data_IF_704578545453
#
_entry.id   IF_704578545453
#
_cell.length_a   1.000
_cell.length_b   1.000
_cell.length_c   1.000
_cell.angle_alpha   90.00
_cell.angle_beta   90.00
_cell.angle_gamma   90.00
#
_symmetry.space_group_name_H-M   'P 1'
#
loop_
_entity.id
_entity.type
_entity.pdbx_description
1 polymer ?
#
# COMPACT_ATOMS: atom_id res chain seq x y z
N UNK A 1 9.73 20.36 3.61
CA UNK A 1 8.75 19.00 1.98
C UNK A 1 9.77 17.95 1.74
N UNK A 2 10.85 18.05 1.12
CA UNK A 2 11.74 16.89 0.65
C UNK A 2 12.47 16.31 1.40
N UNK A 3 12.50 16.93 2.78
CA UNK A 3 13.29 16.14 3.70
C UNK A 3 12.03 15.38 4.41
N UNK A 4 11.19 16.02 4.71
CA UNK A 4 9.88 14.76 5.04
C UNK A 4 9.37 13.74 4.28
N UNK A 5 9.72 14.11 2.65
CA UNK A 5 9.11 12.93 1.65
C UNK A 5 10.40 12.37 1.32
N UNK A 6 11.49 12.74 1.58
CA UNK A 6 12.40 11.40 1.87
C UNK A 6 12.62 10.57 3.04
N UNK A 7 12.30 11.51 4.02
CA UNK A 7 12.24 10.49 5.85
C UNK A 7 10.88 9.32 5.49
N UNK A 8 9.64 9.66 4.79
CA UNK A 8 8.31 8.83 4.53
C UNK A 8 9.00 7.98 3.66
N UNK A 9 9.63 7.76 3.34
CA UNK A 9 10.31 6.45 2.04
C UNK A 9 11.30 5.71 3.14
N UNK A 10 11.57 6.30 3.72
CA UNK A 10 12.79 5.58 4.50
C UNK A 10 12.09 4.37 5.70
N UNK A 11 10.58 4.31 5.83
CA UNK A 11 9.81 4.10 6.92
C UNK A 11 9.12 3.20 6.49
N UNK A 12 8.63 2.32 6.70
CA UNK A 12 7.29 1.12 6.16
C UNK A 12 6.27 1.50 7.56
N UNK A 13 5.88 2.20 8.59
CA UNK A 13 5.79 2.14 9.38
C UNK A 13 4.21 3.46 9.30
N UNK A 14 3.11 3.34 10.35
CA UNK A 14 2.32 4.27 10.02
C UNK A 14 3.03 5.88 10.25
N UNK A 15 3.94 5.70 11.08
CA UNK A 15 5.03 7.09 10.80
C UNK A 15 5.55 7.48 9.58
N UNK A 16 5.67 6.76 8.90
CA UNK A 16 5.61 7.35 7.09
C UNK A 16 4.29 8.50 6.98
N UNK A 17 3.39 8.02 7.18
CA UNK A 17 2.51 9.30 6.90
C UNK A 17 2.47 10.54 7.77
N UNK A 18 2.60 9.97 9.02
CA UNK A 18 3.34 11.16 9.78
C UNK A 18 4.13 11.74 9.17
N UNK A 19 5.02 12.06 8.63
CA UNK A 19 5.93 12.84 7.94
C UNK A 19 5.89 12.98 6.37
N UNK A 20 4.65 12.59 5.94
CA UNK A 20 4.16 12.94 4.70
C UNK A 20 2.77 14.02 5.06
N UNK A 21 2.30 14.08 5.79
CA UNK A 21 1.68 14.93 6.58
C UNK A 21 2.09 16.40 7.12
N UNK A 22 3.39 15.88 7.89
CA UNK A 22 3.95 17.25 8.52
C UNK A 22 4.09 18.11 7.21
N UNK A 23 4.96 16.99 5.87
CA UNK A 23 5.43 18.09 4.79
C UNK A 23 5.20 18.79 4.94
N UNK A 24 3.34 18.41 4.02
CA UNK A 24 2.58 19.27 3.48
C UNK A 24 1.75 20.02 4.14
N UNK A 25 1.57 19.96 5.41
CA UNK A 25 1.26 21.29 6.06
C UNK A 25 1.71 22.15 6.65
N UNK A 26 3.04 21.63 6.54
CA UNK A 26 3.89 23.28 6.38
C UNK A 26 3.76 24.00 5.12
N UNK A 27 3.30 23.21 3.74
CA UNK A 27 2.85 24.28 2.55
C UNK A 27 1.47 24.95 3.03
N UNK A 28 1.01 24.19 3.99
CA UNK A 28 -0.34 24.28 4.27
C UNK A 28 -0.96 25.99 4.70
N UNK A 29 0.01 25.75 6.19
CA UNK A 29 0.18 26.43 6.85
C UNK A 29 1.21 28.02 6.32
N UNK A 30 2.34 27.73 5.77
CA UNK A 30 2.82 28.29 5.30
C UNK A 30 3.01 29.25 4.33
N UNK A 31 2.03 28.94 3.48
CA UNK A 31 1.90 29.66 1.93
C UNK A 31 0.92 30.73 2.19
N UNK A 32 -0.33 30.47 2.92
CA UNK A 32 -1.29 31.68 3.19
C UNK A 32 -0.52 32.79 4.06
N UNK A 33 0.66 32.24 5.04
CA UNK A 33 1.33 32.94 6.28
C UNK A 33 1.61 33.67 5.19
N UNK A 34 2.66 33.67 4.26
CA UNK A 34 3.07 34.76 3.76
C UNK A 34 2.74 36.25 3.44
N UNK A 35 1.31 36.12 3.19
CA UNK A 35 0.93 37.73 2.95
C UNK A 35 0.08 38.13 4.36
N UNK A 36 0.22 37.51 5.74
CA UNK A 36 -0.34 37.80 6.30
C UNK A 36 0.24 37.28 8.20
N UNK A 37 1.91 37.09 8.10
CA UNK A 37 2.88 36.36 8.70
C UNK A 37 2.01 36.56 10.23
N UNK A 38 1.50 37.71 11.00
CA UNK A 38 0.84 37.29 12.23
C UNK A 38 -0.15 36.56 12.38
N UNK A 39 -0.90 35.88 11.67
CA UNK A 39 -1.86 34.84 11.44
C UNK A 39 -1.43 33.45 11.84
N UNK A 40 -0.27 32.86 11.21
CA UNK A 40 0.61 32.01 11.37
C UNK A 40 -0.05 30.88 12.70
N UNK A 41 -0.07 31.49 13.64
CA UNK A 41 -0.48 30.63 14.64
C UNK A 41 -2.22 30.40 15.11
N UNK A 42 -2.75 31.26 14.66
CA UNK A 42 -4.39 31.03 14.86
C UNK A 42 -4.44 30.05 13.77
N UNK A 43 -3.82 30.33 12.06
CA UNK A 43 -3.74 28.98 11.08
C UNK A 43 -3.50 27.72 11.41
N UNK A 44 -2.32 27.82 12.28
CA UNK A 44 -1.64 26.43 12.50
C UNK A 44 -3.01 26.05 13.71
N UNK A 45 -3.75 26.64 14.88
CA UNK A 45 -4.47 26.17 16.01
C UNK A 45 -5.70 25.68 15.20
N UNK A 46 -6.25 26.67 14.09
CA UNK A 46 -7.63 25.81 13.04
C UNK A 46 -7.18 25.21 12.67
N UNK A 47 -5.92 24.65 12.29
CA UNK A 47 -5.73 23.33 11.15
C UNK A 47 -5.84 22.26 12.60
N UNK A 48 -5.19 22.43 13.66
CA UNK A 48 -4.62 21.14 14.45
C UNK A 48 -6.49 20.93 14.78
N UNK A 49 -7.34 21.83 15.41
CA UNK A 49 -8.42 21.74 15.25
C UNK A 49 -10.01 21.17 14.55
N UNK A 50 -9.67 21.40 13.17
CA UNK A 50 -10.33 21.04 12.12
C UNK A 50 -10.16 19.53 11.93
N UNK A 51 -8.40 19.31 11.74
CA UNK A 51 -8.40 17.65 11.89
C UNK A 51 -8.81 16.64 12.70
N UNK A 52 -8.38 17.48 14.08
CA UNK A 52 -8.77 16.15 15.18
C UNK A 52 -10.10 16.53 15.36
N UNK A 53 -11.10 17.35 14.91
CA UNK A 53 -12.87 17.19 14.66
C UNK A 53 -12.85 16.17 13.67
N UNK A 54 -12.47 15.98 12.39
CA UNK A 54 -12.85 15.29 11.29
C UNK A 54 -12.03 13.95 11.58
N UNK A 55 -11.03 13.78 12.65
CA UNK A 55 -10.57 12.68 12.81
C UNK A 55 -11.53 11.58 13.50
N UNK A 56 -12.16 12.41 14.98
CA UNK A 56 -13.10 12.40 15.62
C UNK A 56 -14.92 11.93 14.85
N UNK A 57 -15.18 12.75 13.94
CA UNK A 57 -16.31 12.58 13.59
C UNK A 57 -16.05 11.24 12.74
N UNK A 58 -14.94 11.20 11.93
CA UNK A 58 -15.15 9.88 11.28
C UNK A 58 -14.78 8.53 11.89
N UNK A 59 -14.22 8.84 13.07
CA UNK A 59 -14.12 7.73 13.82
C UNK A 59 -15.64 7.25 14.50
N UNK A 60 -16.09 8.00 15.04
CA UNK A 60 -17.52 8.09 15.60
C UNK A 60 -18.48 7.46 14.82
N UNK A 61 -18.28 7.76 12.94
CA UNK A 61 -19.08 7.37 11.88
C UNK A 61 -19.17 5.42 11.95
N UNK A 62 -17.49 5.27 11.75
CA UNK A 62 -16.83 3.95 11.56
C UNK A 62 -17.42 3.24 12.89
N UNK A 63 -17.36 3.40 13.77
CA UNK A 63 -17.50 3.01 15.19
C UNK A 63 -19.22 2.33 15.50
N UNK A 64 -19.79 3.42 14.80
CA UNK A 64 -21.32 3.46 15.39
C UNK A 64 -21.69 2.88 14.26
N UNK A 65 -21.64 3.34 12.51
CA UNK A 65 -22.80 3.05 11.57
C UNK A 65 -21.94 1.38 11.00
N UNK A 66 -20.29 1.43 10.96
CA UNK A 66 -20.06 -0.04 10.44
C UNK A 66 -18.97 -0.77 11.11
N UNK A 67 -19.31 -0.97 12.31
CA UNK A 67 -17.74 -1.55 13.19
C UNK A 67 -17.06 -2.43 12.00
N UNK A 68 -16.33 -2.07 11.19
CA UNK A 68 -15.55 -3.32 10.55
C UNK A 68 -14.20 -3.79 11.52
N UNK A 69 -15.00 -4.74 11.92
CA UNK A 69 -13.40 -5.34 13.29
C UNK A 69 -11.91 -6.06 11.89
N UNK A 70 -10.58 -5.25 12.08
CA UNK A 70 -10.00 -5.34 11.74
C UNK A 70 -9.06 -7.07 11.77
N UNK A 71 -9.60 -7.53 12.88
CA UNK A 71 -9.06 -8.93 13.12
C UNK A 71 -9.70 -9.90 11.84
N UNK A 72 -11.29 -9.64 11.44
CA UNK A 72 -11.59 -10.74 10.49
C UNK A 72 -11.01 -10.33 9.57
N UNK A 73 -10.77 -8.89 9.08
CA UNK A 73 -10.40 -9.20 7.87
C UNK A 73 -8.81 -9.46 7.48
N UNK A 74 -8.05 -9.54 8.70
CA UNK A 74 -6.64 -9.99 8.75
C UNK A 74 -6.69 -11.44 8.77
N UNK A 75 -7.55 -12.38 8.93
CA UNK A 75 -7.22 -13.36 9.46
C UNK A 75 -7.94 -14.59 7.72
N UNK A 76 -9.48 -13.16 7.13
CA UNK A 76 -9.88 -13.64 5.90
C UNK A 76 -8.54 -13.52 4.89
N UNK A 77 -7.51 -12.24 5.03
CA UNK A 77 -6.59 -12.67 3.96
C UNK A 77 -5.67 -13.33 4.52
N UNK A 78 -5.16 -13.67 5.69
CA UNK A 78 -3.82 -14.17 5.94
C UNK A 78 -4.41 -15.81 4.91
N UNK A 79 -5.65 -16.09 5.16
CA UNK A 79 -5.89 -17.42 4.77
C UNK A 79 -6.00 -17.51 3.04
N UNK A 80 -6.57 -16.32 2.94
CA UNK A 80 -6.03 -15.63 1.20
C UNK A 80 -4.89 -16.14 0.32
N UNK A 81 -3.58 -15.58 1.39
CA UNK A 81 -2.29 -15.49 1.19
C UNK A 81 -1.82 -16.55 1.25
N UNK A 82 -2.27 -17.48 2.50
CA UNK A 82 -1.54 -18.97 2.21
C UNK A 82 -2.22 -19.86 1.15
N UNK A 83 -3.97 -20.59 1.01
CA UNK A 83 -4.01 -20.93 -0.14
C UNK A 83 -3.35 -20.20 -1.11
N UNK A 84 -2.99 -19.01 -1.71
CA UNK A 84 -2.40 -18.80 -3.12
C UNK A 84 -0.68 -19.11 -2.70
N UNK A 85 -0.32 -19.05 -1.28
CA UNK A 85 0.71 -19.61 -1.17
C UNK A 85 1.37 -21.12 -1.72
N UNK A 86 0.60 -21.97 -1.26
CA UNK A 86 0.39 -23.27 -1.51
C UNK A 86 0.00 -23.71 -2.85
N UNK A 87 -0.93 -23.22 -3.64
CA UNK A 87 -0.90 -23.21 -4.60
C UNK A 87 0.31 -22.90 -5.64
N UNK A 88 1.09 -21.29 -5.43
CA UNK A 88 2.44 -21.20 -6.24
C UNK A 88 3.42 -22.67 -5.88
N UNK A 89 3.63 -22.53 -4.44
CA UNK A 89 4.60 -23.99 -4.43
C UNK A 89 4.43 -25.04 -5.08
N UNK A 90 3.09 -25.79 -5.10
CA UNK A 90 2.63 -26.81 -5.78
C UNK A 90 2.89 -26.53 -7.30
N UNK A 91 2.33 -25.51 -8.09
CA UNK A 91 2.63 -25.36 -9.21
C UNK A 91 4.24 -25.07 -9.63
N UNK A 92 5.19 -24.69 -8.48
CA UNK A 92 6.51 -24.77 -8.59
C UNK A 92 7.12 -26.06 -8.52
N UNK A 93 6.74 -26.81 -7.86
CA UNK A 93 7.12 -27.63 -7.62
C UNK A 93 6.30 -28.85 -9.19
N UNK A 94 5.66 -28.15 -9.77
CA UNK A 94 5.46 -28.95 -11.42
C UNK A 94 6.14 -28.21 -12.43
N UNK A 95 6.83 -27.88 -11.96
CA UNK A 95 7.75 -27.13 -13.22
C UNK A 95 7.13 -25.88 -14.07
N UNK A 96 5.66 -25.34 -13.82
CA UNK A 96 4.76 -24.92 -14.59
C UNK A 96 5.08 -22.98 -14.98
N UNK A 97 5.30 -22.85 -16.17
CA UNK A 97 5.28 -21.63 -16.46
C UNK A 97 4.87 -20.72 -15.71
N UNK A 98 3.79 -20.66 -15.28
CA UNK A 98 2.80 -19.83 -14.11
C UNK A 98 3.37 -19.76 -12.93
N UNK A 99 4.33 -20.22 -12.15
CA UNK A 99 4.71 -20.49 -11.34
C UNK A 99 5.70 -18.83 -10.95
N UNK A 100 6.06 -18.80 -11.62
CA UNK A 100 6.38 -17.27 -11.71
C UNK A 100 5.38 -16.18 -11.78
N UNK A 101 4.41 -16.14 -12.09
CA UNK A 101 3.61 -14.81 -12.11
C UNK A 101 2.72 -15.34 -10.36
N UNK A 102 2.54 -16.45 -9.98
CA UNK A 102 1.85 -16.56 -8.84
C UNK A 102 2.31 -16.26 -7.94
N UNK A 103 4.17 -16.57 -7.82
CA UNK A 103 4.53 -16.19 -6.95
C UNK A 103 5.03 -14.55 -6.69
N UNK A 104 5.17 -13.63 -7.69
CA UNK A 104 4.75 -12.16 -7.38
C UNK A 104 3.02 -12.18 -7.11
N UNK A 105 2.35 -12.72 -7.54
CA UNK A 105 0.99 -12.52 -6.71
C UNK A 105 0.92 -13.06 -5.19
N UNK A 106 1.55 -13.82 -4.85
CA UNK A 106 1.51 -14.12 -3.42
C UNK A 106 2.84 -13.12 -2.82
N UNK A 107 4.11 -12.69 -3.29
CA UNK A 107 4.51 -11.54 -2.47
C UNK A 107 3.88 -10.46 -2.81
N UNK A 108 3.11 -9.54 -3.31
CA UNK A 108 2.30 -8.59 -3.35
C UNK A 108 0.71 -8.78 -2.32
N UNK A 109 0.55 -9.99 -2.29
CA UNK A 109 -0.91 -10.40 -1.27
C UNK A 109 0.47 -10.08 0.41
N UNK A 110 1.17 -10.87 0.72
CA UNK A 110 2.40 -11.02 1.89
C UNK A 110 2.23 -9.51 2.22
N UNK A 111 2.88 -8.67 1.18
CA UNK A 111 3.04 -7.47 1.35
C UNK A 111 2.03 -6.38 1.61
N UNK A 112 0.73 -6.37 1.02
CA UNK A 112 -1.09 -6.03 1.64
C UNK A 112 -0.86 -6.23 2.81
N UNK A 113 -0.67 -7.79 2.87
CA UNK A 113 -1.23 -8.43 4.26
C UNK A 113 -0.56 -7.46 5.83
N UNK A 114 1.25 -7.37 5.45
CA UNK A 114 1.96 -7.10 6.40
C UNK A 114 1.28 -5.53 6.80
N UNK A 115 1.43 -4.63 5.32
CA UNK A 115 0.87 -3.14 5.71
C UNK A 115 -0.38 -2.79 6.80
N UNK A 116 -1.09 -3.75 6.37
CA UNK A 116 -2.21 -4.01 7.79
C UNK A 116 -2.04 -4.51 9.05
N UNK A 117 -0.83 -5.42 9.45
CA UNK A 117 -0.59 -5.29 10.65
C UNK A 117 -0.35 -4.60 11.46
N UNK A 118 -0.12 -3.28 11.44
CA UNK A 118 0.38 -2.10 12.29
C UNK A 118 -1.19 -1.26 12.87
N UNK A 119 -2.21 -1.59 12.01
CA UNK A 119 -3.39 -1.35 12.55
C UNK A 119 -3.61 -2.16 13.58
N UNK A 120 -3.94 -3.63 13.12
CA UNK A 120 -4.04 -4.68 14.59
C UNK A 120 -3.17 -4.55 15.51
N UNK A 121 -2.03 -3.82 15.84
CA UNK A 121 -0.99 -3.75 16.92
C UNK A 121 -2.17 -2.73 17.85
N UNK A 122 -2.99 -1.91 17.71
CA UNK A 122 -3.64 -0.73 18.71
C UNK A 122 -4.45 -1.42 18.95
N UNK A 123 -5.33 -2.34 18.31
CA UNK A 123 -6.68 -2.94 18.63
C UNK A 123 -6.64 -4.04 20.05
N UNK A 124 -5.58 -4.18 21.11
CA UNK A 124 -5.33 -4.32 21.78
C UNK A 124 -4.53 -5.90 22.51
N UNK A 125 -4.22 -7.12 22.76
CA UNK A 125 -3.76 -8.12 22.92
C UNK A 125 -3.78 -8.87 22.11
N UNK A 126 -5.04 -9.54 21.79
CA UNK A 126 -5.18 -10.35 20.69
C UNK A 126 -4.70 -9.71 19.63
N UNK A 127 -4.51 -8.53 19.33
CA UNK A 127 -4.95 -7.97 17.87
C UNK A 127 -3.04 -7.91 17.74
N UNK A 128 -2.50 -7.63 18.95
CA UNK A 128 -0.87 -7.97 18.73
C UNK A 128 -0.09 -9.32 18.38
N UNK A 129 -1.17 -10.52 18.96
CA UNK A 129 -0.55 -11.56 18.61
C UNK A 129 -1.11 -11.81 17.45
N UNK A 130 -2.08 -11.62 16.75
CA UNK A 130 -2.60 -11.71 15.65
C UNK A 130 -1.32 -11.13 14.48
N UNK A 131 -0.84 -9.90 14.84
CA UNK A 131 0.12 -9.36 13.84
C UNK A 131 1.70 -9.85 14.42
N UNK A 132 1.97 -10.59 15.05
CA UNK A 132 3.11 -11.11 15.71
C UNK A 132 2.80 -12.96 14.85
N UNK A 133 2.07 -13.05 14.59
CA UNK A 133 1.82 -14.65 14.19
C UNK A 133 1.60 -14.46 12.42
N UNK A 134 1.26 -13.44 12.47
CA UNK A 134 1.23 -12.66 10.70
C UNK A 134 2.77 -12.37 10.00
N UNK A 135 3.46 -12.10 10.95
CA UNK A 135 4.88 -12.06 10.75
C UNK A 135 5.56 -13.56 10.31
N UNK A 136 4.76 -14.12 11.28
CA UNK A 136 5.25 -15.69 11.44
C UNK A 136 5.07 -16.31 9.99
N UNK A 137 4.00 -16.40 9.60
CA UNK A 137 3.09 -16.67 8.87
C UNK A 137 4.08 -16.40 7.36
N UNK A 138 3.94 -14.90 7.06
CA UNK A 138 4.64 -14.13 5.72
C UNK A 138 5.97 -15.00 5.86
N UNK A 139 6.68 -14.82 6.81
CA UNK A 139 8.14 -15.14 6.48
C UNK A 139 8.27 -17.23 6.01
N UNK A 140 7.56 -17.76 6.51
CA UNK A 140 6.99 -19.35 6.49
C UNK A 140 6.52 -19.29 5.26
N UNK A 141 5.93 -18.70 4.54
CA UNK A 141 5.06 -18.66 3.29
C UNK A 141 6.39 -18.16 2.06
N UNK A 142 7.04 -17.03 2.53
CA UNK A 142 8.31 -17.02 1.79
C UNK A 142 9.61 -17.98 1.38
N UNK A 143 9.58 -18.72 2.84
CA UNK A 143 10.67 -19.71 2.89
C UNK A 143 9.97 -21.13 2.09
N UNK A 144 9.19 -21.42 2.17
CA UNK A 144 7.70 -22.49 1.39
C UNK A 144 8.48 -22.29 0.22
N UNK A 145 7.76 -20.92 -0.77
CA UNK A 145 7.86 -20.77 -1.87
C UNK A 145 9.30 -20.67 -2.70
N UNK A 146 10.21 -20.10 -1.79
CA UNK A 146 11.87 -19.91 -1.89
C UNK A 146 11.96 -21.85 -2.04
N UNK A 147 11.66 -22.69 -1.20
CA UNK A 147 12.43 -24.10 -1.50
C UNK A 147 11.69 -24.85 -1.98
N UNK A 148 10.17 -24.29 -2.28
CA UNK A 148 9.73 -25.48 -3.78
C UNK A 148 10.22 -24.92 -4.84
N UNK A 149 10.75 -23.85 -5.41
CA UNK A 149 11.33 -23.13 -6.27
C UNK A 149 12.87 -23.96 -6.68
N UNK A 150 13.60 -23.97 -5.79
CA UNK A 150 14.75 -24.43 -5.49
C UNK A 150 14.68 -26.37 -5.23
N UNK A 151 13.84 -27.09 -4.99
CA UNK A 151 13.54 -28.01 -5.35
C UNK A 151 12.88 -28.35 -6.65
N UNK A 152 12.58 -27.53 -7.45
CA UNK A 152 11.78 -27.39 -8.98
C UNK A 152 13.29 -27.47 -9.72
N UNK A 153 14.11 -26.39 -9.40
CA UNK A 153 15.59 -26.17 -9.98
C UNK A 153 16.28 -27.18 -9.96
N UNK A 154 16.40 -28.03 -9.21
CA UNK A 154 17.13 -29.12 -8.23
C UNK A 154 16.76 -30.13 -9.24
N UNK A 155 15.54 -30.22 -9.27
CA UNK A 155 14.84 -31.58 -10.09
C UNK A 155 15.06 -31.31 -11.54
N UNK A 156 15.40 -29.99 -12.65
CA UNK A 156 15.91 -30.15 -13.53
C UNK A 156 17.28 -30.53 -13.96
N UNK A 157 18.21 -30.65 -12.83
CA UNK A 157 19.43 -31.19 -13.27
C UNK A 157 19.55 -32.52 -12.39
N UNK A 158 18.75 -33.16 -12.10
CA UNK A 158 18.77 -34.65 -12.14
C UNK A 158 18.94 -35.68 -13.54
N UNK A 159 19.73 -36.40 -13.36
CA UNK A 159 19.50 -37.33 -14.75
C UNK A 159 18.35 -37.99 -14.58
N UNK A 160 17.42 -38.67 -15.92
CA UNK A 160 15.99 -39.18 -16.17
C UNK A 160 16.25 -40.70 -15.00
N UNK A 161 17.26 -41.41 -14.79
CA UNK A 161 16.82 -42.39 -13.79
C UNK A 161 17.22 -41.98 -12.57
N UNK A 162 17.91 -41.12 -11.86
CA UNK A 162 17.51 -40.22 -10.72
C UNK A 162 16.62 -39.68 -10.18
N UNK A 163 15.77 -38.90 -11.34
CA UNK A 163 14.40 -38.08 -11.26
C UNK A 163 13.44 -39.31 -11.06
N UNK A 164 13.32 -40.25 -11.83
CA UNK A 164 12.39 -41.74 -11.86
C UNK A 164 12.24 -42.31 -10.65
N UNK A 165 13.23 -42.65 -9.56
CA UNK A 165 13.70 -42.74 -8.43
C UNK A 165 12.91 -42.13 -7.24
N UNK A 166 13.06 -40.71 -6.98
CA UNK A 166 12.26 -39.65 -6.76
C UNK A 166 10.62 -39.45 -6.76
N UNK A 167 10.87 -39.48 -8.05
CA UNK A 167 9.38 -39.25 -8.96
C UNK A 167 7.88 -39.54 -7.99
N UNK A 168 7.71 -40.59 -7.06
CA UNK A 168 6.78 -41.25 -5.96
C UNK A 168 7.05 -39.99 -4.41
N UNK A 169 7.84 -40.23 -4.25
CA UNK A 169 7.89 -39.33 -3.15
C UNK A 169 7.69 -37.36 -3.75
N UNK A 170 8.22 -36.81 -4.74
CA UNK A 170 7.69 -35.62 -5.31
C UNK A 170 6.05 -35.88 -5.31
N UNK A 171 5.22 -36.66 -6.16
CA UNK A 171 3.86 -36.72 -6.44
C UNK A 171 3.26 -36.62 -4.68
N UNK A 172 3.60 -37.78 -4.05
CA UNK A 172 3.10 -37.13 -2.38
C UNK A 172 3.28 -36.13 -1.92
N UNK A 173 4.48 -35.48 -1.93
CA UNK A 173 4.18 -34.48 -1.51
C UNK A 173 3.37 -33.57 -2.09
N UNK A 174 3.22 -33.40 -3.72
CA UNK A 174 2.44 -32.63 -4.27
C UNK A 174 0.60 -32.80 -3.70
N UNK A 175 0.49 -34.28 -4.01
CA UNK A 175 -0.68 -34.73 -3.56
C UNK A 175 -0.94 -33.93 -2.03
N UNK A 176 -0.36 -34.09 -1.14
CA UNK A 176 0.06 -33.66 0.43
C UNK A 176 -0.58 -31.97 0.30
N UNK A 177 -0.19 -31.21 -0.93
CA UNK A 177 -0.37 -29.96 -0.85
C UNK A 177 -1.49 -29.38 -1.67
N UNK A 178 -2.01 -30.14 -2.56
CA UNK A 178 -3.43 -30.04 -3.43
C UNK A 178 -4.69 -30.55 -2.56
N UNK A 179 -4.55 -31.53 -1.68
CA UNK A 179 -5.47 -31.73 -0.41
C UNK A 179 -5.83 -31.20 0.87
N UNK A 180 -6.84 -31.10 1.58
CA UNK A 180 -6.22 -31.09 3.21
C UNK A 180 -5.40 -31.32 3.71
N UNK A 181 -4.48 -30.10 4.21
CA UNK A 181 -3.50 -30.27 5.04
C UNK A 181 -3.29 -31.35 5.72
N UNK A 182 -2.52 -32.24 6.25
CA UNK A 182 -2.93 -32.91 7.36
C UNK A 182 -2.38 -32.16 8.81
N UNK A 183 -2.92 -32.00 9.99
CA UNK A 183 -2.49 -30.88 11.16
C UNK A 183 -1.18 -31.88 11.89
N UNK A 184 -0.39 -32.51 11.02
CA UNK A 184 0.44 -33.18 11.18
C UNK A 184 1.17 -33.99 10.15
N UNK A 185 2.64 -33.11 9.74
CA UNK A 185 3.41 -33.56 8.81
C UNK A 185 4.21 -34.55 9.12
N UNK A 186 4.71 -35.06 10.30
CA UNK A 186 6.02 -35.44 11.27
C UNK A 186 6.16 -36.29 10.01
N UNK A 187 4.90 -37.52 10.10
CA UNK A 187 5.03 -38.57 9.65
C UNK A 187 5.83 -38.84 8.38
N UNK A 188 5.48 -37.85 7.24
CA UNK A 188 5.88 -37.72 5.99
C UNK A 188 7.32 -36.99 6.20
N UNK A 189 7.26 -36.28 6.48
CA UNK A 189 8.74 -35.79 6.95
C UNK A 189 9.75 -36.65 7.45
N UNK A 190 9.68 -37.14 8.59
CA UNK A 190 10.09 -38.32 8.85
C UNK A 190 10.86 -39.29 7.88
N UNK A 191 9.35 -39.67 7.15
CA UNK A 191 9.90 -41.14 5.92
C UNK A 191 10.56 -40.40 4.77
N UNK A 192 10.46 -38.88 4.37
CA UNK A 192 11.63 -38.08 3.08
C UNK A 192 13.11 -38.34 4.26
N UNK A 193 13.33 -38.20 5.23
CA UNK A 193 14.54 -38.02 5.77
C UNK A 193 15.29 -39.31 5.46
N UNK A 194 14.38 -40.36 6.67
CA UNK A 194 14.45 -41.57 6.39
C UNK A 194 14.95 -42.33 4.89
N UNK A 195 14.66 -41.72 3.87
CA UNK A 195 14.97 -42.08 2.72
C UNK A 195 15.80 -41.32 1.95
N UNK A 196 16.24 -40.37 2.51
CA UNK A 196 17.27 -38.99 1.74
C UNK A 196 18.74 -40.11 2.64
N UNK A 197 18.78 -40.72 4.03
CA UNK A 197 20.08 -41.59 4.19
C UNK A 197 20.03 -43.24 3.63
N UNK A 198 19.05 -43.28 2.66
CA UNK A 198 19.84 -44.36 2.22
C UNK A 198 20.76 -44.60 1.27
N UNK A 199 21.70 -45.62 1.18
CA UNK A 199 23.01 -45.28 0.63
C UNK A 199 23.25 -45.94 -0.82
N UNK A 200 22.10 -46.36 -1.26
CA UNK A 200 22.00 -46.56 -2.42
C UNK A 200 21.79 -45.05 -3.33
N UNK A 201 21.39 -44.28 -3.02
CA UNK A 201 21.20 -42.73 -3.38
C UNK A 201 22.32 -41.98 -3.51
N UNK A 202 22.43 -41.07 -4.90
CA UNK A 202 23.44 -40.28 -5.28
C UNK A 202 22.95 -39.01 -4.08
N UNK A 203 24.40 -38.04 -3.55
CA UNK A 203 24.40 -37.08 -3.07
C UNK A 203 23.38 -35.83 -3.81
N UNK A 204 23.00 -35.62 -5.05
CA UNK A 204 22.08 -35.32 -5.15
C UNK A 204 20.90 -35.53 -5.07
N UNK A 205 20.52 -36.63 -4.75
CA UNK A 205 18.95 -37.70 -4.96
C UNK A 205 18.59 -37.19 -3.43
N UNK A 206 19.72 -37.67 -2.35
CA UNK A 206 19.26 -37.13 -0.92
C UNK A 206 19.16 -35.74 -0.67
N UNK A 207 20.35 -34.94 -1.34
CA UNK A 207 20.00 -33.37 -0.76
C UNK A 207 18.36 -32.95 -2.02
N UNK A 208 17.85 -33.44 -2.81
CA UNK A 208 16.11 -33.06 -2.90
C UNK A 208 15.56 -33.89 -2.09
N UNK A 209 15.55 -35.03 -1.28
CA UNK A 209 15.06 -35.52 -0.29
C UNK A 209 14.99 -34.86 1.08
N UNK A 210 15.50 -34.18 1.39
CA UNK A 210 16.28 -33.50 2.51
C UNK A 210 15.24 -32.13 2.19
N UNK A 211 15.35 -31.60 1.06
CA UNK A 211 14.71 -30.26 0.52
C UNK A 211 13.60 -30.46 0.22
N UNK A 212 13.36 -31.30 0.33
CA UNK A 212 11.49 -31.74 0.21
C UNK A 212 10.99 -31.80 1.78
N UNK A 213 11.66 -32.82 2.49
CA UNK A 213 11.02 -33.12 3.93
C UNK A 213 11.29 -31.21 4.68
N UNK A 214 12.71 -30.29 3.98
CA UNK A 214 12.62 -29.38 4.51
C UNK A 214 11.27 -28.45 4.34
N UNK A 215 10.73 -28.59 3.26
CA UNK A 215 9.95 -28.01 2.65
C UNK A 215 8.47 -27.75 3.88
N UNK A 216 8.18 -28.95 4.08
CA UNK A 216 6.84 -29.90 4.74
C UNK A 216 7.17 -29.25 5.86
N UNK A 217 8.06 -29.22 6.57
CA UNK A 217 8.58 -28.72 8.08
C UNK A 217 8.24 -26.88 7.82
N UNK A 218 8.50 -26.47 6.54
CA UNK A 218 8.21 -25.10 6.45
C UNK A 218 6.31 -24.41 6.23
N UNK A 219 6.21 -25.55 5.66
CA UNK A 219 4.65 -25.80 5.37
C UNK A 219 3.84 -26.07 6.46
N UNK A 220 4.15 -26.77 7.33
CA UNK A 220 3.59 -27.30 9.07
C UNK A 220 3.97 -25.34 9.63
N UNK A 221 4.95 -25.29 9.60
CA UNK A 221 5.07 -23.97 10.60
C UNK A 221 4.35 -22.59 9.95
N UNK A 222 4.19 -22.74 8.97
CA UNK A 222 3.08 -21.98 8.77
C UNK A 222 1.82 -22.33 8.54
N UNK A 223 1.07 -23.39 8.49
CA UNK A 223 0.14 -23.61 8.69
C UNK A 223 -0.70 -23.40 10.53
N UNK A 224 0.35 -23.31 11.11
CA UNK A 224 0.41 -23.12 12.69
C UNK A 224 0.35 -22.13 12.98
N UNK A 225 0.80 -21.13 12.11
CA UNK A 225 1.05 -19.45 12.32
C UNK A 225 -0.24 -19.07 11.57
N UNK A 226 -0.72 -19.70 10.51
CA UNK A 226 -2.42 -19.24 10.39
C UNK A 226 -3.45 -19.68 11.34
N UNK A 227 -3.34 -20.91 11.76
CA UNK A 227 -4.39 -21.30 13.15
C UNK A 227 -3.94 -20.07 14.49
N UNK A 228 -2.65 -19.60 14.69
CA UNK A 228 -2.21 -18.48 15.67
C UNK A 228 -2.92 -17.03 15.13
N UNK A 229 -2.97 -16.96 13.90
CA UNK A 229 -3.53 -15.47 13.17
C UNK A 229 -4.98 -15.80 13.06
N UNK A 230 -6.13 -17.04 13.00
CA UNK A 230 -7.19 -17.12 13.15
C UNK A 230 -7.65 -17.23 14.92
N UNK A 231 -7.11 -17.47 15.41
CA UNK A 231 -7.37 -17.52 17.07
C UNK A 231 -7.12 -16.47 17.28
N UNK A 232 -6.33 -15.83 17.84
CA UNK A 232 -5.39 -14.31 17.64
C UNK A 232 -4.40 -15.17 18.90
N UNK A 233 -3.72 -15.78 18.97
CA UNK A 233 -2.99 -16.73 19.83
C UNK A 233 -1.27 -16.28 19.34
N UNK A 234 -0.64 -16.19 20.37
CA UNK A 234 1.13 -15.85 20.18
C UNK A 234 1.47 -17.38 19.57
N UNK A 235 2.16 -16.62 18.77
CA UNK A 235 2.74 -17.60 17.53
C UNK A 235 4.23 -19.02 18.01
N UNK A 236 4.23 -19.83 17.81
CA UNK A 236 5.11 -20.94 18.66
C UNK A 236 6.90 -20.36 18.94
N UNK A 237 6.78 -19.79 17.62
CA UNK A 237 7.90 -19.26 17.13
C UNK A 237 8.01 -17.70 17.24
N UNK A 238 9.16 -17.47 18.05
CA UNK A 238 9.45 -15.90 18.41
C UNK A 238 9.99 -15.33 17.05
N UNK A 239 9.01 -14.14 16.68
CA UNK A 239 9.19 -13.77 15.16
C UNK A 239 10.52 -13.00 14.85
N UNK A 240 11.63 -13.32 14.26
CA UNK A 240 12.81 -12.55 13.98
C UNK A 240 12.56 -10.95 13.77
N UNK A 241 12.87 -10.57 14.03
CA UNK A 241 13.27 -8.83 13.97
C UNK A 241 13.51 -9.01 12.44
N UNK A 242 12.29 -8.57 10.82
CA UNK A 242 12.55 -8.38 10.05
C UNK A 242 13.76 -7.28 9.71
N UNK A 243 15.17 -7.16 9.44
CA UNK A 243 15.78 -6.07 9.18
C UNK A 243 15.30 -5.40 7.99
N UNK A 244 14.45 -4.44 7.09
CA UNK A 244 14.30 -3.83 6.83
C UNK A 244 15.29 -2.86 6.14
N UNK A 245 15.80 -3.21 4.06
CA UNK A 245 16.37 -2.66 3.57
C UNK A 245 15.97 -1.58 3.30
N UNK A 246 16.82 -0.07 4.35
CA UNK A 246 16.72 1.39 4.10
C UNK A 246 17.37 1.80 2.62
N UNK A 247 16.52 2.05 1.12
CA UNK A 247 16.82 2.34 0.46
C UNK A 247 17.01 4.14 0.21
N UNK A 248 18.27 4.51 0.92
CA UNK A 248 18.70 5.81 1.15
C UNK A 248 18.73 6.75 0.00
N UNK A 249 18.98 5.99 -1.57
CA UNK A 249 19.30 6.34 -2.30
C UNK A 249 17.95 7.15 -2.96
N UNK A 250 17.24 5.91 -2.94
CA UNK A 250 15.31 6.16 -3.65
C UNK A 250 14.77 7.33 -2.60
N UNK A 251 15.15 7.43 -1.14
CA UNK A 251 14.58 8.05 -0.19
C UNK A 251 15.58 9.69 -0.73
N UNK A 252 16.43 9.88 -1.30
CA UNK A 252 17.04 11.19 -1.46
C UNK A 252 16.39 11.92 -3.12
N UNK A 253 16.24 10.74 -3.83
CA UNK A 253 15.65 11.36 -5.08
C UNK A 253 14.36 11.34 -4.96
N UNK A 254 13.35 10.94 -4.23
CA UNK A 254 12.14 10.91 -4.03
C UNK A 254 11.82 12.46 -3.37
N UNK A 255 12.88 12.45 -2.23
CA UNK A 255 12.69 14.33 -1.58
C UNK A 255 13.12 15.13 -2.44
N UNK A 256 14.21 14.75 -3.56
CA UNK A 256 14.63 15.88 -4.03
C UNK A 256 13.58 16.45 -5.60
N UNK A 257 13.03 15.30 -5.90
CA UNK A 257 11.57 15.67 -6.73
C UNK A 257 10.75 16.34 -6.21
N UNK A 258 10.52 16.01 -4.50
CA UNK A 258 9.13 16.56 -3.99
C UNK A 258 9.50 18.49 -3.89
N UNK A 259 11.22 18.62 -3.81
CA UNK A 259 12.15 20.27 -3.21
C UNK A 259 11.95 20.12 -4.54
N UNK A 260 12.51 19.92 -6.07
CA UNK A 260 12.62 20.20 -6.78
C UNK A 260 11.26 21.40 -7.59
N UNK A 261 10.33 20.20 -7.71
CA UNK A 261 8.64 20.73 -7.81
C UNK A 261 8.19 21.84 -7.05
N UNK A 262 8.07 22.04 -5.83
CA UNK A 262 8.04 23.21 -5.15
C UNK A 262 9.09 24.41 -5.03
N UNK A 263 10.33 24.34 -5.24
CA UNK A 263 11.54 25.13 -5.54
C UNK A 263 10.52 26.00 -7.31
N UNK A 264 10.41 25.42 -8.50
CA UNK A 264 10.01 25.41 -9.67
C UNK A 264 8.76 25.68 -9.65
N UNK A 265 7.68 25.86 -8.93
CA UNK A 265 6.32 26.13 -8.64
C UNK A 265 6.67 27.64 -8.13
N UNK A 266 7.21 27.45 -6.98
CA UNK A 266 7.99 29.05 -6.21
C UNK A 266 8.59 30.00 -7.06
N UNK A 267 9.40 29.51 -7.94
CA UNK A 267 10.52 30.52 -8.39
C UNK A 267 8.78 31.22 -10.24
N UNK A 268 8.06 29.81 -10.31
CA UNK A 268 6.60 30.23 -11.52
C UNK A 268 6.14 31.24 -10.50
N UNK A 269 5.54 31.37 -9.42
CA UNK A 269 4.45 32.03 -8.33
C UNK A 269 5.30 33.75 -8.73
N UNK A 270 6.52 33.55 -7.81
CA UNK A 270 7.33 34.90 -7.82
C UNK A 270 7.60 35.97 -9.33
N UNK A 271 7.66 34.78 -10.14
CA UNK A 271 8.05 35.78 -11.48
C UNK A 271 6.77 35.88 -12.41
N UNK A 272 5.58 35.63 -11.83
CA UNK A 272 4.41 35.80 -12.53
C UNK A 272 3.52 36.50 -11.84
N UNK A 273 3.29 36.46 -10.80
CA UNK A 273 2.51 37.64 -9.40
C UNK A 273 1.42 36.90 -9.10
N UNK A 274 1.24 35.63 -9.71
CA UNK A 274 -0.23 34.93 -9.81
C UNK A 274 -0.93 34.77 -8.45
N UNK A 275 -1.86 35.23 -7.81
CA UNK A 275 -2.46 35.24 -6.66
C UNK A 275 -2.85 33.65 -6.46
N UNK A 276 -3.44 32.95 -7.28
CA UNK A 276 -3.80 31.13 -7.06
C UNK A 276 -2.64 30.47 -7.21
N UNK A 277 -1.40 30.81 -7.31
CA UNK A 277 -0.32 30.27 -7.78
C UNK A 277 0.18 29.56 -6.14
N UNK A 278 -0.39 30.18 -4.92
CA UNK A 278 -0.32 29.35 -3.78
C UNK A 278 -0.84 28.18 -3.77
N UNK A 279 -1.93 27.85 -3.99
CA UNK A 279 -3.00 27.22 -4.20
C UNK A 279 -2.30 25.32 -5.08
N UNK A 280 -2.11 26.02 -6.38
CA UNK A 280 -0.83 24.90 -7.11
C UNK A 280 0.19 24.43 -6.41
N UNK A 281 0.94 25.54 -5.58
CA UNK A 281 2.27 25.07 -4.80
C UNK A 281 1.78 24.32 -4.00
N UNK A 282 0.85 24.51 -3.20
CA UNK A 282 -0.14 23.24 -1.73
C UNK A 282 -0.39 22.23 -2.49
N UNK A 283 -1.23 21.85 -3.68
CA UNK A 283 -1.40 20.57 -4.08
C UNK A 283 -0.19 19.76 -5.08
N UNK A 284 0.32 20.50 -5.56
CA UNK A 284 1.29 19.80 -5.93
C UNK A 284 2.63 19.36 -4.72
N UNK A 285 2.73 19.93 -3.42
CA UNK A 285 3.26 19.68 -2.36
C UNK A 285 2.25 18.31 -1.80
N UNK A 286 1.25 18.19 -1.87
CA UNK A 286 0.21 17.29 -1.05
C UNK A 286 0.72 16.20 -2.46
N UNK A 287 0.39 16.34 -3.75
CA UNK A 287 0.60 15.36 -4.75
C UNK A 287 2.06 14.36 -4.31
N UNK A 288 3.06 15.17 -4.60
CA UNK A 288 4.38 15.28 -4.50
C UNK A 288 4.77 14.24 -3.53
N UNK A 289 4.31 14.53 -2.42
CA UNK A 289 4.39 13.98 -0.50
C UNK A 289 3.76 12.75 -0.28
N UNK A 290 2.17 12.82 -0.82
CA UNK A 290 1.37 11.25 -0.61
C UNK A 290 1.53 10.32 -1.66
N UNK A 291 1.79 10.47 -3.21
CA UNK A 291 2.49 9.57 -3.89
C UNK A 291 3.99 9.22 -3.88
N UNK A 292 4.96 9.69 -3.37
CA UNK A 292 6.14 9.90 -3.11
C UNK A 292 7.22 8.22 -3.59
N UNK A 293 6.25 7.13 -2.36
CA UNK A 293 6.30 5.67 -2.25
C UNK A 293 6.26 5.25 -3.27
N UNK A 294 5.16 5.37 -4.21
CA UNK A 294 4.27 4.53 -4.84
C UNK A 294 4.93 4.44 -6.47
N UNK A 295 5.28 2.95 -6.67
CA UNK A 295 5.57 2.50 -7.73
C UNK A 295 4.93 3.12 -9.05
N UNK A 296 3.47 3.38 -8.98
CA UNK A 296 2.71 3.89 -10.06
C UNK A 296 2.88 5.78 -10.15
N UNK A 297 3.29 6.21 -9.09
CA UNK A 297 2.90 7.36 -8.98
C UNK A 297 2.79 8.24 -9.85
N UNK A 298 2.92 8.38 -11.10
CA UNK A 298 2.66 9.13 -12.15
C UNK A 298 1.62 8.56 -13.06
N UNK A 299 0.76 7.37 -12.54
CA UNK A 299 -0.01 6.70 -13.12
C UNK A 299 -1.28 7.23 -12.24
N UNK A 300 -0.95 7.20 -10.70
CA UNK A 300 -2.17 7.54 -9.78
C UNK A 300 -2.48 9.05 -9.92
N UNK A 301 -1.30 10.09 -10.05
CA UNK A 301 -1.11 11.39 -10.48
C UNK A 301 -1.64 11.76 -11.36
N UNK A 302 -2.07 10.73 -12.44
CA UNK A 302 -2.91 11.09 -13.80
C UNK A 302 -4.30 10.98 -13.44
N UNK A 303 -5.00 9.47 -12.90
CA UNK A 303 -5.83 9.59 -12.06
C UNK A 303 -6.39 10.67 -11.38
N UNK A 304 -5.67 11.20 -10.60
CA UNK A 304 -6.09 12.53 -9.82
C UNK A 304 -6.33 13.58 -10.17
N UNK A 305 -5.65 14.22 -11.30
CA UNK A 305 -6.08 14.71 -12.88
C UNK A 305 -7.35 14.42 -13.04
N UNK A 306 -7.55 13.21 -13.59
CA UNK A 306 -9.28 13.15 -14.32
C UNK A 306 -10.03 13.21 -13.13
N UNK A 307 -9.22 13.15 -12.06
CA UNK A 307 -10.76 13.46 -11.20
C UNK A 307 -10.87 15.03 -10.42
N UNK A 308 -10.18 15.84 -10.90
CA UNK A 308 -10.18 17.26 -11.22
C UNK A 308 -10.80 17.58 -12.00
N UNK A 309 -10.86 17.13 -13.59
CA UNK A 309 -11.67 17.16 -14.60
C UNK A 309 -13.00 16.89 -14.60
N UNK A 310 -13.25 16.02 -13.89
CA UNK A 310 -14.99 15.42 -13.38
C UNK A 310 -15.18 16.38 -12.62
N UNK A 311 -13.93 16.59 -11.34
CA UNK A 311 -15.35 17.84 -10.22
C UNK A 311 -15.44 19.34 -10.69
N UNK A 312 -14.84 19.74 -11.69
CA UNK A 312 -14.94 20.96 -12.42
C UNK A 312 -16.34 21.47 -12.46
N UNK A 313 -16.77 20.56 -13.61
CA UNK A 313 -18.40 21.03 -14.63
C UNK A 313 -18.85 20.81 -13.05
N UNK A 314 -19.06 19.81 -11.67
CA UNK A 314 -20.16 19.49 -10.79
C UNK A 314 -19.77 20.42 -9.82
N UNK A 315 -18.83 20.96 -9.23
CA UNK A 315 -18.34 21.78 -8.38
C UNK A 315 -19.07 23.32 -8.83
N UNK A 316 -18.48 23.60 -10.30
CA UNK A 316 -19.16 24.90 -10.79
C UNK A 316 -20.94 24.84 -10.67
N UNK A 317 -21.58 23.96 -11.10
CA UNK A 317 -22.81 23.87 -10.98
C UNK A 317 -23.33 23.92 -9.27
N UNK A 318 -22.69 23.04 -8.01
CA UNK A 318 -23.03 23.04 -7.28
C UNK A 318 -22.65 24.13 -6.53
N UNK A 319 -21.42 24.39 -6.69
CA UNK A 319 -21.12 25.94 -6.02
C UNK A 319 -21.77 27.28 -6.40
N UNK A 320 -21.76 27.02 -7.75
CA UNK A 320 -22.06 28.69 -8.01
C UNK A 320 -23.45 28.78 -8.47
N UNK A 321 -24.39 27.72 -9.14
CA UNK A 321 -25.80 27.61 -9.18
C UNK A 321 -26.93 27.01 -7.56
N UNK A 322 -26.34 25.97 -7.77
CA UNK A 322 -26.76 25.30 -6.33
C UNK A 322 -26.87 26.26 -5.16
N UNK A 323 -25.60 26.16 -4.26
CA UNK A 323 -25.57 26.88 -3.22
C UNK A 323 -26.31 28.15 -2.97
N UNK A 324 -26.21 28.74 -4.04
CA UNK A 324 -26.92 30.44 -3.42
C UNK A 324 -27.95 30.43 -3.32
N UNK A 325 -28.91 29.26 -4.09
CA UNK A 325 -30.03 29.00 -3.38
C UNK A 325 -30.78 28.60 -2.13
N UNK A 326 -29.89 28.40 -1.85
CA UNK A 326 -30.42 27.14 -0.56
C UNK A 326 -30.18 28.04 1.04
N UNK A 327 -31.33 27.65 1.27
CA UNK A 327 -31.19 28.57 2.71
C UNK A 327 -31.21 27.59 4.05
N UNK A 328 -31.33 26.25 3.90
CA UNK A 328 -31.67 25.48 4.83
C UNK A 328 -29.88 24.49 5.27
N UNK A 329 -29.67 24.17 6.28
CA UNK A 329 -28.60 23.15 6.33
C UNK A 329 -28.49 21.60 5.43
N UNK A 330 -29.77 21.07 5.85
CA UNK A 330 -30.54 19.62 5.13
C UNK A 330 -30.28 20.16 3.63
N UNK A 331 -30.77 21.37 3.23
CA UNK A 331 -30.28 21.38 1.53
C UNK A 331 -28.76 20.89 0.99
N UNK A 332 -28.20 22.28 2.10
CA UNK A 332 -26.56 21.77 1.94
C UNK A 332 -26.20 20.45 2.00
N UNK A 333 -26.63 19.74 2.90
CA UNK A 333 -26.32 18.40 2.97
C UNK A 333 -26.53 17.54 2.06
N UNK A 334 -28.07 17.55 1.55
CA UNK A 334 -28.09 16.94 0.34
C UNK A 334 -27.54 17.43 -1.03
N UNK A 335 -27.32 19.01 -1.48
CA UNK A 335 -26.42 19.57 -2.56
C UNK A 335 -25.09 18.87 -2.11
N UNK A 336 -24.39 18.80 -1.15
CA UNK A 336 -23.22 18.27 -0.81
C UNK A 336 -22.80 16.56 -1.03
N UNK A 337 -23.79 15.60 -0.14
CA UNK A 337 -24.04 14.84 0.06
C UNK A 337 -24.27 13.47 -1.61
N UNK A 338 -25.28 14.00 -2.74
CA UNK A 338 -25.27 13.06 -3.60
C UNK A 338 -24.52 13.42 -4.72
N UNK A 339 -23.81 14.39 -5.05
CA UNK A 339 -22.45 13.86 -5.49
C UNK A 339 -21.03 13.27 -4.94
N UNK A 340 -20.91 13.62 -3.68
CA UNK A 340 -19.83 12.43 -2.47
C UNK A 340 -20.82 11.36 -2.80
N UNK A 341 -21.62 10.83 -2.25
CA UNK A 341 -22.34 9.59 -2.58
C UNK A 341 -21.75 8.71 -3.76
N UNK A 342 -22.22 9.21 -4.86
CA UNK A 342 -21.40 8.35 -5.78
C UNK A 342 -20.02 8.31 -6.44
N UNK A 343 -19.84 9.62 -5.85
CA UNK A 343 -18.33 9.19 -5.98
C UNK A 343 -17.53 8.35 -4.83
N UNK A 344 -18.28 8.01 -3.54
CA UNK A 344 -18.30 6.79 -2.31
C UNK A 344 -18.19 5.55 -3.26
N UNK A 345 -19.00 5.27 -4.08
CA UNK A 345 -19.52 3.83 -4.73
C UNK A 345 -18.30 4.62 -5.52
N UNK A 346 -17.77 5.01 -6.77
CA UNK A 346 -16.43 4.74 -7.64
C UNK A 346 -15.27 4.67 -6.55
N UNK A 347 -15.46 5.09 -5.70
CA UNK A 347 -13.99 5.01 -4.75
C UNK A 347 -14.00 3.37 -4.65
N UNK A 348 -15.22 2.22 -4.38
CA UNK A 348 -15.20 0.90 -4.17
C UNK A 348 -14.99 0.01 -5.46
N UNK A 349 -14.61 1.10 -6.82
CA UNK A 349 -14.06 0.29 -7.52
C UNK A 349 -12.86 0.29 -8.02
N UNK A 350 -11.87 -0.59 -8.07
CA UNK A 350 -10.67 -0.72 -7.83
C UNK A 350 -9.82 -0.04 -9.81
N UNK A 351 -11.05 -0.14 -10.44
CA UNK A 351 -10.67 0.98 -11.55
C UNK A 351 -11.01 2.63 -11.51
N UNK A 352 -11.94 2.68 -10.41
CA UNK A 352 -12.01 4.53 -10.40
C UNK A 352 -11.54 5.02 -9.41
N UNK A 353 -11.30 4.19 -7.83
CA UNK A 353 -10.67 4.25 -6.81
C UNK A 353 -9.98 5.84 -6.55
N UNK A 354 -8.82 6.22 -7.53
CA UNK A 354 -8.42 7.04 -7.41
C UNK A 354 -8.71 8.14 -7.91
N UNK A 355 -9.53 8.05 -8.95
CA UNK A 355 -10.16 8.92 -9.61
C UNK A 355 -11.58 9.65 -8.71
N UNK A 356 -12.58 8.54 -8.13
CA UNK A 356 -12.97 9.14 -7.40
C UNK A 356 -12.70 9.68 -6.04
N UNK A 357 -11.55 9.10 -5.71
CA UNK A 357 -10.82 10.08 -4.39
C UNK A 357 -10.43 11.41 -4.66
N UNK A 358 -10.04 12.14 -5.71
CA UNK A 358 -10.09 12.77 -6.53
C UNK A 358 -10.55 13.98 -6.63
N UNK A 359 -11.61 13.21 -7.39
CA UNK A 359 -13.33 14.17 -7.50
C UNK A 359 -13.70 14.54 -5.96
N UNK A 360 -13.39 13.55 -5.14
CA UNK A 360 -14.01 13.97 -3.68
C UNK A 360 -13.46 15.19 -3.01
N UNK A 361 -12.27 15.08 -3.05
CA UNK A 361 -11.53 15.87 -2.35
C UNK A 361 -11.30 17.37 -3.35
N UNK A 362 -11.42 17.37 -4.83
CA UNK A 362 -11.68 19.11 -5.28
C UNK A 362 -12.92 18.98 -5.28
N UNK A 363 -13.69 18.23 -5.24
CA UNK A 363 -15.28 18.76 -5.40
C UNK A 363 -15.56 19.38 -4.06
N UNK A 364 -15.17 19.34 -2.82
CA UNK A 364 -15.23 19.86 -1.48
C UNK A 364 -14.63 20.98 -1.33
N UNK A 365 -13.04 20.97 -2.08
CA UNK A 365 -12.38 22.36 -2.31
C UNK A 365 -13.12 23.35 -3.05
N UNK A 366 -13.29 23.11 -4.29
CA UNK A 366 -14.57 24.29 -5.37
C UNK A 366 -15.44 24.33 -4.90
N UNK A 367 -16.31 23.61 -4.17
CA UNK A 367 -17.51 24.12 -3.61
C UNK A 367 -16.76 25.47 -2.29
N UNK A 368 -15.95 24.82 -1.72
CA UNK A 368 -15.89 26.09 -0.65
C UNK A 368 -16.86 26.42 0.45
N UNK A 369 -17.42 25.47 1.10
CA UNK A 369 -18.66 25.92 2.09
C UNK A 369 -18.30 26.87 3.02
N UNK A 370 -18.51 27.92 3.26
CA UNK A 370 -18.19 28.94 3.81
C UNK A 370 -18.79 29.37 4.63
N UNK A 371 -19.10 30.13 6.05
CA UNK A 371 -20.02 31.19 6.29
C UNK A 371 -20.77 32.32 5.78
N UNK A 372 -19.72 33.08 5.06
CA UNK A 372 -19.62 33.98 4.36
C UNK A 372 -19.78 33.67 2.75
N UNK A 373 -20.36 32.59 2.14
CA UNK A 373 -20.56 32.44 0.76
C UNK A 373 -19.65 33.69 0.35
N UNK A 374 -18.42 33.42 -1.09
CA UNK A 374 -18.22 34.10 -2.67
C UNK A 374 -18.51 33.28 -3.71
N UNK A 375 -19.63 34.00 -4.25
CA UNK A 375 -19.92 33.47 -5.88
C UNK A 375 -19.30 34.11 -6.43
N UNK A 376 -18.59 33.64 -7.11
CA UNK A 376 -17.52 34.59 -7.79
C UNK A 376 -16.32 33.24 -9.53
N UNK A 377 -17.12 33.61 -9.87
CA UNK A 377 -16.62 32.53 -11.39
C UNK A 377 -15.38 33.09 -11.66
N UNK A 378 -14.83 33.79 -11.54
CA UNK A 378 -13.38 34.30 -12.23
C UNK A 378 -12.48 33.83 -10.71
N UNK A 379 -12.75 34.15 -10.08
CA UNK A 379 -12.16 33.25 -8.83
C UNK A 379 -12.39 31.78 -8.86
N UNK A 380 -13.20 31.39 -8.99
CA UNK A 380 -13.66 29.61 -9.12
C UNK A 380 -12.69 29.31 -10.26
N UNK A 381 -12.54 29.69 -11.38
CA UNK A 381 -11.99 29.53 -12.39
C UNK A 381 -10.19 29.30 -12.68
N UNK A 382 -9.90 30.38 -11.48
CA UNK A 382 -8.69 30.61 -11.03
C UNK A 382 -8.38 29.66 -10.34
N UNK A 383 -8.90 29.05 -9.35
CA UNK A 383 -8.27 28.71 -8.40
C UNK A 383 -8.22 26.78 -8.81
N UNK A 384 -9.55 26.47 -9.80
CA UNK A 384 -9.07 25.29 -10.85
C UNK A 384 -8.20 25.17 -11.76
N UNK A 385 -7.51 26.68 -12.17
CA UNK A 385 -6.08 26.75 -13.15
C UNK A 385 -5.46 26.00 -12.18
N UNK A 386 -5.41 26.72 -11.26
CA UNK A 386 -4.34 26.50 -9.73
C UNK A 386 -3.93 25.02 -9.28
N UNK A 387 -5.44 24.47 -9.38
CA UNK A 387 -5.65 22.67 -9.00
C UNK A 387 -4.87 21.65 -10.11
N UNK A 388 -5.49 22.26 -11.40
CA UNK A 388 -4.62 21.45 -12.79
C UNK A 388 -3.59 22.24 -12.67
N UNK A 389 -2.74 23.05 -12.39
CA UNK A 389 -1.16 23.30 -12.89
C UNK A 389 -0.30 22.56 -11.60
N UNK A 390 -1.07 22.53 -10.44
CA UNK A 390 -0.35 21.77 -9.53
C UNK A 390 0.28 20.78 -9.61
N UNK A 391 -0.99 20.08 -9.70
CA UNK A 391 -0.67 18.43 -9.88
C UNK A 391 -0.44 18.30 -10.95
N UNK A 392 -0.71 18.81 -12.25
CA UNK A 392 -0.40 18.58 -13.60
C UNK A 392 1.41 18.92 -13.54
N UNK A 393 1.95 19.38 -12.63
CA UNK A 393 3.30 19.35 -12.69
C UNK A 393 4.04 18.58 -11.60
N UNK A 394 3.33 17.73 -10.74
CA UNK A 394 3.47 16.89 -9.64
C UNK A 394 3.59 15.26 -10.67
N UNK A 395 2.72 15.34 -11.78
CA UNK A 395 2.69 14.41 -12.78
C UNK A 395 4.13 14.43 -13.19
N UNK A 396 4.15 15.98 -14.17
CA UNK A 396 5.54 15.95 -15.14
C UNK A 396 6.76 15.32 -14.19
N UNK A 397 6.89 15.58 -12.92
CA UNK A 397 8.03 15.65 -12.16
C UNK A 397 7.87 14.03 -11.65
N UNK A 398 6.81 13.35 -11.47
CA UNK A 398 7.15 11.99 -11.55
C UNK A 398 7.33 11.03 -12.77
N UNK A 399 7.26 11.71 -13.72
CA UNK A 399 7.82 11.15 -15.43
C UNK A 399 9.28 11.60 -15.57
N UNK A 400 9.48 12.80 -15.16
CA UNK A 400 10.98 13.48 -15.42
C UNK A 400 12.16 12.23 -14.28
N UNK A 401 11.70 12.53 -13.08
CA UNK A 401 12.19 12.28 -11.89
C UNK A 401 11.77 10.83 -11.33
N UNK A 402 12.24 9.80 -12.00
CA UNK A 402 11.80 8.69 -11.62
C UNK A 402 12.68 7.17 -11.79
N UNK A 403 12.69 6.36 -10.53
CA UNK A 403 13.78 5.59 -10.98
C UNK A 403 12.90 4.25 -11.76
N UNK A 404 13.30 4.59 -13.08
CA UNK A 404 13.00 3.48 -14.53
C UNK A 404 13.41 2.32 -14.39
N UNK A 405 14.41 2.32 -14.01
CA UNK A 405 15.06 1.08 -14.48
C UNK A 405 14.86 0.22 -13.58
N UNK A 406 14.31 -0.87 -14.03
CA UNK A 406 14.29 -1.70 -12.99
C UNK A 406 15.42 -2.73 -12.58
N UNK A 407 16.47 -3.12 -13.72
CA UNK A 407 17.64 -3.61 -14.04
C UNK A 407 18.51 -3.07 -13.06
N UNK A 408 18.54 -1.46 -12.93
CA UNK A 408 19.30 -1.20 -11.74
C UNK A 408 19.26 -1.00 -10.77
N UNK A 409 17.78 -0.95 -10.36
CA UNK A 409 17.38 -1.62 -9.07
C UNK A 409 17.62 -3.21 -8.47
N UNK A 410 17.50 -3.98 -9.14
CA UNK A 410 17.74 -5.60 -9.33
C UNK A 410 19.14 -5.46 -9.26
N UNK A 411 19.90 -4.96 -9.48
CA UNK A 411 21.54 -5.34 -9.43
C UNK A 411 21.76 -4.61 -8.66
N UNK A 412 21.75 -3.19 -7.83
CA UNK A 412 21.65 -2.83 -6.70
C UNK A 412 21.46 -3.50 -5.81
N UNK A 413 20.23 -4.03 -5.13
CA UNK A 413 20.03 -5.26 -4.46
C UNK A 413 20.16 -6.50 -4.36
N UNK A 414 20.70 -6.80 -5.40
CA UNK A 414 21.99 -7.92 -5.27
C UNK A 414 23.26 -7.40 -4.70
N UNK A 415 24.31 -6.42 -4.96
CA UNK A 415 25.18 -5.89 -4.38
C UNK A 415 25.12 -5.74 -2.90
N UNK A 416 23.84 -5.08 -1.83
CA UNK A 416 23.70 -5.22 -0.56
C UNK A 416 23.38 -6.40 0.07
#
# INVERSE_FOLDING_TARGET
>A
LGVCTAASTMLRSAWAYSFVLAGYTVAIIGLPAIDQPLTVFDQAVARCTEISLGILCATLVCALLWPQRVERQLAQQARVAWQAGIKAANQALRGETAARQGLLEVLGRIVAVDAQREHAWFEGNRGRQRALALRVLSRDLLSVLRLARGVERQWRQLDADAARTLLPWLETVRECLEGELPDDLSVLIEQLREAAHEPQLSAEQQFCLERLALLLVRVQMASQALRAVERGEAPVDAPSALSWHRDWQTAVVYGARSALTFLALSAFWLATGWTAASGALLLASVVCSLFASRENAAQIGMMFLRGIFVALPVGFFVGQIVLPQLSSFAMLCLALGVPLFFAALGMASPALGATATSFSLHFIVLCAPQNSMRYDAAFFFNEAQAMLIGVGCAVIAFHLIGLRDPVWHGRRLLKA
#
